data_IF_758609119347
#
_entry.id   IF_758609119347
#
_cell.length_a   1.000
_cell.length_b   1.000
_cell.length_c   1.000
_cell.angle_alpha   90.00
_cell.angle_beta   90.00
_cell.angle_gamma   90.00
#
_symmetry.space_group_name_H-M   'P 1'
#
loop_
_entity.id
_entity.type
_entity.pdbx_description
1 polymer ?
#
# COMPACT_ATOMS: atom_id res chain seq x y z
N UNK A 1 -11.24 8.03 -31.25
CA UNK A 1 -11.78 7.83 -29.66
C UNK A 1 -11.06 9.34 -29.12
N UNK A 2 -11.32 10.45 -28.88
CA UNK A 2 -10.65 11.40 -27.67
C UNK A 2 -11.06 11.04 -26.36
N UNK A 3 -9.85 11.16 -25.69
CA UNK A 3 -9.97 11.41 -24.80
C UNK A 3 -10.02 12.63 -23.86
N UNK A 4 -10.85 13.39 -23.46
CA UNK A 4 -11.38 14.59 -23.04
C UNK A 4 -11.61 14.08 -21.61
N UNK A 5 -10.17 14.01 -21.08
CA UNK A 5 -9.95 14.50 -19.38
C UNK A 5 -10.94 15.36 -19.17
N UNK A 6 -12.22 15.47 -19.13
CA UNK A 6 -12.82 17.06 -18.59
C UNK A 6 -12.73 16.51 -17.34
N UNK A 7 -11.40 16.36 -16.73
CA UNK A 7 -11.46 16.83 -15.30
C UNK A 7 -11.59 17.99 -15.19
N UNK A 8 -12.54 18.32 -14.06
CA UNK A 8 -12.52 20.13 -13.53
C UNK A 8 -11.88 21.08 -13.45
N UNK A 9 -10.36 20.50 -13.48
CA UNK A 9 -9.18 21.17 -13.33
C UNK A 9 -8.39 20.69 -14.29
N UNK A 10 -7.57 21.52 -15.49
CA UNK A 10 -6.65 21.10 -16.48
C UNK A 10 -5.02 20.95 -15.72
N UNK A 11 -5.19 21.42 -15.16
CA UNK A 11 -3.44 21.26 -13.88
C UNK A 11 -3.51 20.06 -13.09
N UNK A 12 -4.83 19.74 -12.77
CA UNK A 12 -4.79 18.34 -12.52
C UNK A 12 -4.74 17.23 -12.91
N UNK A 13 -5.49 17.12 -13.91
CA UNK A 13 -5.21 16.26 -15.39
C UNK A 13 -3.70 16.66 -15.97
N UNK A 14 -3.23 17.09 -15.97
CA UNK A 14 -2.19 17.63 -16.14
C UNK A 14 -0.85 16.94 -15.50
N UNK A 15 -1.22 16.98 -14.22
CA UNK A 15 -0.41 16.57 -13.21
C UNK A 15 -0.47 14.60 -12.94
N UNK A 16 -1.76 14.44 -13.65
CA UNK A 16 -1.98 12.86 -13.54
C UNK A 16 -1.44 12.31 -14.93
N UNK A 17 -1.61 12.95 -15.96
CA UNK A 17 -0.94 12.22 -17.31
C UNK A 17 0.45 12.51 -16.62
N UNK A 18 1.25 13.52 -16.32
CA UNK A 18 2.97 13.37 -15.81
C UNK A 18 2.89 12.15 -15.05
N UNK A 19 2.39 11.96 -14.14
CA UNK A 19 2.83 10.84 -13.30
C UNK A 19 2.47 9.65 -13.62
N UNK A 20 1.56 9.25 -14.81
CA UNK A 20 1.60 8.40 -15.20
C UNK A 20 2.33 8.04 -16.78
N UNK A 21 2.97 8.98 -16.62
CA UNK A 21 4.28 9.39 -17.66
C UNK A 21 3.71 9.16 -19.34
N UNK A 22 2.36 10.20 -19.64
CA UNK A 22 1.81 10.14 -20.89
C UNK A 22 2.24 11.37 -21.34
N UNK A 23 3.20 12.53 -20.72
CA UNK A 23 3.62 13.65 -21.32
C UNK A 23 4.57 13.85 -20.95
N UNK A 24 5.71 13.92 -21.90
CA UNK A 24 7.19 14.09 -21.99
C UNK A 24 7.48 15.97 -22.34
N UNK A 25 7.63 16.65 -21.24
CA UNK A 25 8.01 17.41 -21.84
C UNK A 25 9.72 17.29 -22.24
N UNK A 26 10.19 17.15 -23.29
CA UNK A 26 11.10 17.60 -24.12
C UNK A 26 12.28 17.33 -23.33
N UNK A 27 12.96 16.12 -23.71
CA UNK A 27 14.24 15.88 -23.17
C UNK A 27 14.58 15.11 -22.11
N UNK A 28 14.14 15.32 -20.83
CA UNK A 28 14.53 14.76 -19.66
C UNK A 28 13.61 13.51 -19.36
N UNK A 29 14.31 12.68 -18.61
CA UNK A 29 14.03 11.13 -18.50
C UNK A 29 12.27 10.95 -18.30
N UNK A 30 11.89 10.46 -18.97
CA UNK A 30 10.88 9.87 -18.97
C UNK A 30 10.30 8.40 -17.97
N UNK A 31 9.52 9.58 -16.50
CA UNK A 31 9.86 8.61 -15.66
C UNK A 31 8.20 8.19 -15.49
N UNK A 32 7.21 7.80 -14.99
CA UNK A 32 6.14 7.70 -14.71
C UNK A 32 5.83 6.14 -14.42
N UNK A 33 4.32 5.49 -13.99
CA UNK A 33 3.69 4.23 -13.96
C UNK A 33 3.49 3.39 -14.80
N UNK A 34 3.98 4.00 -16.00
CA UNK A 34 4.02 2.47 -17.19
C UNK A 34 5.89 2.52 -17.43
N UNK A 35 6.55 3.24 -17.26
CA UNK A 35 8.07 2.76 -16.53
C UNK A 35 8.14 2.25 -15.96
N UNK A 36 7.59 2.66 -15.02
CA UNK A 36 7.76 1.62 -13.44
C UNK A 36 7.80 0.64 -13.70
N UNK A 37 6.30 -0.10 -14.06
CA UNK A 37 5.77 -1.02 -14.17
C UNK A 37 6.53 -1.87 -15.20
N UNK A 38 7.31 -1.25 -16.68
CA UNK A 38 8.17 -2.22 -16.94
C UNK A 38 9.61 -2.54 -16.27
N UNK A 39 9.86 -1.51 -15.63
CA UNK A 39 10.78 -2.08 -15.01
C UNK A 39 10.44 -2.86 -14.14
N UNK A 40 9.49 -2.83 -12.90
CA UNK A 40 9.12 -3.88 -12.38
C UNK A 40 9.12 -5.42 -12.64
N UNK A 41 8.79 -5.36 -14.12
CA UNK A 41 8.92 -7.04 -14.88
C UNK A 41 8.09 -7.99 -13.99
N UNK A 42 6.82 -7.57 -13.43
CA UNK A 42 6.33 -8.62 -13.24
C UNK A 42 6.70 -9.16 -11.53
N UNK A 43 7.35 -8.71 -11.24
CA UNK A 43 7.95 -8.76 -9.48
C UNK A 43 6.91 -8.24 -8.68
N UNK A 44 6.93 -8.97 -7.61
CA UNK A 44 5.70 -8.37 -6.34
C UNK A 44 6.36 -7.52 -6.03
N UNK A 45 5.23 -6.09 -5.38
CA UNK A 45 6.00 -4.96 -4.91
C UNK A 45 5.23 -5.15 -3.54
N UNK A 46 6.23 -5.79 -2.62
CA UNK A 46 5.90 -5.47 -1.24
C UNK A 46 5.69 -4.80 -0.04
N UNK A 47 6.64 -3.43 -0.03
CA UNK A 47 6.57 -2.51 0.59
C UNK A 47 6.66 -0.73 -0.22
N UNK A 48 5.99 0.26 0.65
CA UNK A 48 6.44 1.46 0.15
C UNK A 48 6.85 1.63 1.15
N UNK A 49 7.54 2.92 1.21
CA UNK A 49 8.59 3.11 2.26
C UNK A 49 8.67 5.01 2.03
N UNK A 50 7.93 5.59 2.44
CA UNK A 50 7.85 7.34 2.59
C UNK A 50 8.70 7.96 3.65
N UNK A 51 9.56 8.81 3.38
CA UNK A 51 9.74 9.42 4.06
C UNK A 51 9.74 11.48 4.05
N UNK A 52 9.77 11.30 5.77
CA UNK A 52 9.37 12.96 6.30
C UNK A 52 10.80 13.62 5.36
N UNK A 53 11.91 13.25 5.06
CA UNK A 53 13.03 14.05 5.13
C UNK A 53 12.84 14.38 3.91
N UNK A 54 12.64 13.28 2.85
CA UNK A 54 12.73 13.11 1.36
C UNK A 54 10.88 13.33 0.88
N UNK A 55 10.41 13.94 1.14
CA UNK A 55 8.65 13.85 1.28
C UNK A 55 8.33 13.79 0.08
N UNK A 56 9.41 14.36 -1.33
CA UNK A 56 8.77 13.95 -2.85
C UNK A 56 9.21 12.62 -3.47
N UNK A 57 9.83 12.12 -2.91
CA UNK A 57 10.40 10.65 -3.38
C UNK A 57 9.97 9.32 -2.27
N UNK A 58 9.75 8.44 -2.83
CA UNK A 58 9.20 6.89 -1.76
C UNK A 58 9.73 5.85 -2.75
N UNK A 59 10.37 4.86 -1.81
CA UNK A 59 11.04 3.51 -2.28
C UNK A 59 9.79 2.12 -2.10
N UNK A 60 9.75 1.89 -2.85
CA UNK A 60 9.51 0.21 -3.75
C UNK A 60 10.41 -0.54 -3.42
N UNK A 61 9.72 -1.60 -2.43
CA UNK A 61 10.41 -3.08 -2.03
C UNK A 61 9.64 -4.23 -3.04
N UNK A 62 10.95 -4.95 -3.81
CA UNK A 62 10.53 -5.78 -4.72
C UNK A 62 10.44 -7.14 -3.87
N UNK A 63 9.54 -8.03 -4.44
CA UNK A 63 9.79 -9.57 -3.92
C UNK A 63 11.22 -10.27 -3.93
N UNK A 64 12.28 -9.35 -4.70
CA UNK A 64 13.36 -10.57 -5.27
C UNK A 64 14.75 -9.69 -4.11
N UNK A 65 14.14 -8.44 -2.87
CA UNK A 65 14.96 -7.38 -2.29
C UNK A 65 15.34 -6.35 -3.17
N UNK A 66 15.15 -6.51 -4.14
CA UNK A 66 15.48 -5.03 -5.15
C UNK A 66 14.52 -3.82 -4.48
N UNK A 67 14.98 -2.50 -4.79
CA UNK A 67 14.51 -1.26 -4.60
C UNK A 67 14.73 -0.19 -5.22
N UNK A 68 13.26 0.11 -5.65
CA UNK A 68 13.17 1.13 -6.63
C UNK A 68 12.80 2.63 -5.83
N UNK A 69 13.26 3.56 -6.44
CA UNK A 69 13.30 5.10 -5.90
C UNK A 69 12.30 5.89 -6.49
N UNK A 70 11.22 6.19 -6.71
CA UNK A 70 10.26 6.73 -7.47
C UNK A 70 10.11 8.24 -6.78
N UNK A 71 9.83 9.32 -7.30
CA UNK A 71 8.89 10.28 -7.45
C UNK A 71 7.60 9.82 -6.32
N UNK A 72 7.43 10.57 -5.52
CA UNK A 72 5.95 9.95 -4.36
C UNK A 72 4.38 9.50 -5.18
N UNK A 73 4.41 9.99 -5.78
CA UNK A 73 2.56 9.79 -6.21
C UNK A 73 3.23 8.87 -7.56
N UNK A 74 3.95 8.45 -8.39
CA UNK A 74 4.40 7.86 -9.16
C UNK A 74 4.70 6.18 -7.97
N UNK A 75 5.16 6.29 -7.11
CA UNK A 75 5.40 5.35 -6.46
C UNK A 75 3.87 4.98 -5.49
N UNK A 76 3.17 5.68 -5.39
CA UNK A 76 1.77 5.47 -4.50
C UNK A 76 0.94 4.98 -5.85
N UNK A 77 0.82 5.61 -7.48
CA UNK A 77 0.44 5.23 -8.00
C UNK A 77 0.50 3.63 -8.76
N UNK A 78 2.00 3.64 -8.56
CA UNK A 78 2.67 1.94 -9.44
C UNK A 78 2.09 1.22 -7.84
N UNK A 79 1.71 1.34 -6.48
CA UNK A 79 1.63 0.27 -6.05
C UNK A 79 0.11 -0.14 -5.74
N UNK A 80 -0.75 0.86 -6.46
CA UNK A 80 -2.02 0.66 -6.38
C UNK A 80 -2.45 -0.67 -6.85
N UNK A 81 -3.05 -1.57 -6.38
CA UNK A 81 -3.62 -2.93 -6.95
C UNK A 81 -4.29 -2.59 -8.38
N UNK A 82 -5.33 -1.54 -8.01
CA UNK A 82 -6.31 -0.96 -9.11
C UNK A 82 -5.99 -0.04 -10.58
N UNK A 83 -5.05 0.51 -9.86
CA UNK A 83 -4.15 1.15 -11.19
C UNK A 83 -3.04 -0.01 -11.89
N UNK A 84 -2.78 -1.15 -11.32
CA UNK A 84 -1.78 -1.98 -12.21
C UNK A 84 -2.98 -2.64 -12.66
N UNK A 85 -4.08 -2.92 -12.11
CA UNK A 85 -4.96 -3.64 -12.65
C UNK A 85 -5.73 -3.33 -14.08
N UNK A 86 -5.85 -1.92 -14.34
CA UNK A 86 -6.76 -0.90 -15.37
C UNK A 86 -5.08 -0.79 -16.36
N UNK A 87 -3.54 -0.64 -15.86
CA UNK A 87 -2.88 -0.36 -16.90
C UNK A 87 -2.96 -1.53 -17.85
N UNK A 88 -2.79 -2.63 -16.86
CA UNK A 88 -2.83 -4.14 -17.47
C UNK A 88 -3.88 -4.71 -18.62
N UNK A 89 -5.14 -4.38 -18.72
CA UNK A 89 -5.79 -4.42 -19.42
C UNK A 89 -6.19 -3.57 -20.43
N UNK A 90 -5.21 -2.14 -20.16
CA UNK A 90 -5.26 -0.85 -21.43
C UNK A 90 -4.25 -1.63 -22.18
N UNK A 91 -2.95 -1.95 -21.96
CA UNK A 91 -1.56 -2.37 -22.60
C UNK A 91 -1.95 -3.96 -23.23
N UNK A 92 -2.13 -4.54 -22.21
CA UNK A 92 -1.57 -6.30 -22.45
C UNK A 92 -2.50 -7.32 -23.15
N UNK A 93 -3.91 -6.91 -22.62
CA UNK A 93 -5.05 -7.49 -22.68
C UNK A 93 -5.66 -7.62 -23.97
N UNK A 94 -5.49 -6.19 -24.83
CA UNK A 94 -6.20 -6.17 -26.77
C UNK A 94 -4.89 -6.80 -26.91
N UNK A 95 -3.96 -7.17 -26.70
CA UNK A 95 -2.60 -7.68 -27.56
C UNK A 95 -2.33 -9.32 -27.30
N UNK A 96 -3.13 -9.96 -26.45
CA UNK A 96 -2.90 -11.26 -26.09
C UNK A 96 -2.46 -12.62 -27.38
N UNK A 97 -3.26 -12.14 -28.75
CA UNK A 97 -3.42 -12.95 -29.47
C UNK A 97 -2.31 -12.44 -30.82
N UNK A 98 -1.35 -11.52 -30.86
CA UNK A 98 -0.80 -10.47 -31.89
C UNK A 98 0.28 -11.09 -31.61
N UNK A 99 1.04 -11.32 -32.71
CA UNK A 99 2.60 -11.60 -33.35
C UNK A 99 3.53 -10.19 -33.60
N UNK A 100 4.18 -10.04 -32.59
CA UNK A 100 5.18 -8.77 -32.18
C UNK A 100 4.20 -8.08 -31.96
N UNK A 101 3.46 -7.60 -30.70
CA UNK A 101 2.71 -6.58 -30.58
C UNK A 101 3.39 -5.40 -29.76
N UNK A 102 2.71 -4.37 -30.30
CA UNK A 102 3.19 -3.10 -29.98
C UNK A 102 1.73 -1.98 -29.60
N UNK A 103 2.55 -1.59 -28.50
CA UNK A 103 1.42 -0.42 -27.71
C UNK A 103 2.24 0.71 -27.85
N UNK A 104 1.05 1.80 -28.54
CA UNK A 104 1.58 3.08 -28.67
C UNK A 104 0.36 4.07 -28.09
N UNK A 105 0.82 5.16 -27.58
CA UNK A 105 0.57 6.41 -27.04
C UNK A 105 0.72 7.72 -27.81
N UNK A 106 -0.25 7.92 -28.57
CA UNK A 106 0.16 9.08 -29.54
C UNK A 106 -0.85 10.10 -29.63
N UNK A 107 -0.08 11.39 -29.46
CA UNK A 107 -1.26 12.95 -29.15
C UNK A 107 -1.68 13.56 -29.92
N UNK A 108 -2.70 14.12 -29.94
CA UNK A 108 -2.95 15.21 -30.60
C UNK A 108 -3.03 15.52 -32.31
N UNK A 109 -1.85 15.35 -32.07
CA UNK A 109 -0.89 16.07 -33.36
C UNK A 109 -0.34 14.59 -34.01
N UNK A 110 -1.28 12.88 -33.61
CA UNK A 110 -0.17 12.18 -33.86
C UNK A 110 1.17 11.89 -33.75
N UNK A 111 1.83 12.39 -32.96
CA UNK A 111 3.01 12.58 -32.90
C UNK A 111 3.60 11.34 -31.27
N UNK A 112 4.43 10.62 -30.94
CA UNK A 112 4.70 9.71 -30.25
C UNK A 112 5.06 10.11 -28.99
N UNK A 113 3.95 9.38 -28.19
CA UNK A 113 4.56 9.93 -26.52
C UNK A 113 4.70 8.75 -25.89
N UNK A 114 4.49 7.82 -25.93
CA UNK A 114 5.07 6.78 -25.49
C UNK A 114 4.80 5.22 -26.54
N UNK A 115 5.63 4.44 -26.47
CA UNK A 115 5.44 3.37 -27.18
C UNK A 115 6.63 1.90 -25.92
N UNK A 116 5.81 0.44 -26.30
CA UNK A 116 6.08 -0.23 -25.91
C UNK A 116 6.04 -1.59 -26.97
N UNK A 117 7.35 -1.89 -26.87
CA UNK A 117 7.57 -3.45 -27.72
C UNK A 117 6.72 -4.54 -27.17
N UNK A 118 7.64 -5.73 -27.79
CA UNK A 118 6.79 -7.16 -26.95
C UNK A 118 6.88 -7.50 -25.68
N UNK A 119 8.77 -7.17 -25.50
CA UNK A 119 9.46 -7.33 -23.76
C UNK A 119 8.72 -6.60 -23.04
N UNK A 120 8.32 -4.90 -23.29
CA UNK A 120 7.98 -4.21 -22.34
C UNK A 120 5.94 -4.90 -22.00
N UNK A 121 5.65 -5.40 -22.64
CA UNK A 121 4.02 -5.66 -23.05
C UNK A 121 3.81 -7.32 -22.10
N UNK A 122 5.11 -7.98 -22.43
CA UNK A 122 4.94 -9.14 -21.41
C UNK A 122 5.41 -8.88 -19.90
N UNK A 123 6.51 -7.78 -19.67
CA UNK A 123 6.73 -7.25 -18.43
C UNK A 123 5.22 -6.66 -18.06
N UNK A 124 4.30 -5.72 -18.61
CA UNK A 124 2.96 -5.43 -18.19
C UNK A 124 2.35 -6.64 -17.78
N UNK A 125 2.17 -7.60 -18.73
CA UNK A 125 1.36 -8.56 -18.41
C UNK A 125 1.49 -9.24 -17.59
N UNK A 126 3.11 -9.58 -16.55
CA UNK A 126 3.34 -10.15 -15.79
C UNK A 126 3.42 -9.21 -14.56
N UNK A 127 2.95 -8.28 -14.40
CA UNK A 127 2.58 -6.95 -13.25
C UNK A 127 1.11 -8.17 -11.90
N UNK A 128 1.79 -7.99 -11.28
CA UNK A 128 1.37 -8.89 -9.94
C UNK A 128 -0.10 -7.45 -9.52
N UNK A 129 -1.03 -8.00 -9.30
CA UNK A 129 -2.50 -7.09 -9.47
C UNK A 129 -3.09 -6.96 -8.27
N UNK A 130 -2.80 -8.42 -7.04
CA UNK A 130 -2.82 -7.99 -5.71
C UNK A 130 -2.56 -6.68 -5.20
N UNK A 131 -3.52 -6.43 -4.05
CA UNK A 131 -3.18 -5.39 -3.09
C UNK A 131 -1.91 -5.90 -2.29
N UNK A 132 -1.18 -4.91 -1.37
CA UNK A 132 0.32 -4.96 -1.08
C UNK A 132 0.00 -5.76 0.52
N UNK A 133 1.09 -6.51 0.80
CA UNK A 133 0.65 -7.61 2.05
C UNK A 133 0.68 -6.61 3.18
N UNK A 134 -0.08 -6.85 4.10
CA UNK A 134 0.09 -5.83 5.20
C UNK A 134 1.21 -6.45 5.95
N UNK A 135 2.53 -5.26 6.75
CA UNK A 135 3.23 -5.35 7.29
C UNK A 135 2.82 -5.71 9.10
N UNK A 136 3.86 -7.04 9.46
CA UNK A 136 3.02 -7.16 10.58
C UNK A 136 4.67 -6.94 11.32
N UNK A 137 4.04 -6.24 12.43
CA UNK A 137 5.07 -6.25 13.41
C UNK A 137 4.38 -6.12 15.01
N UNK A 138 5.79 -7.25 15.22
CA UNK A 138 5.42 -7.62 17.50
C UNK A 138 5.75 -6.50 18.04
N UNK A 139 5.85 -5.60 18.79
CA UNK A 139 5.66 -4.39 19.90
C UNK A 139 5.68 -4.72 21.68
N UNK A 140 6.14 -4.57 22.24
CA UNK A 140 6.11 -4.23 23.58
C UNK A 140 5.67 -3.30 24.18
N UNK A 141 4.50 -2.79 24.73
CA UNK A 141 4.21 -1.59 25.37
C UNK A 141 3.81 -1.90 27.07
N UNK A 142 3.52 -0.23 27.40
CA UNK A 142 3.11 -0.76 29.06
C UNK A 142 1.85 0.03 28.58
N UNK A 143 0.41 -0.35 28.40
CA UNK A 143 -0.99 -0.07 28.61
C UNK A 143 -1.71 -0.30 29.61
N UNK A 144 -2.63 0.72 29.73
CA UNK A 144 -3.94 0.50 30.59
C UNK A 144 -5.07 -0.32 29.67
N UNK A 145 -6.32 -1.13 29.94
CA UNK A 145 -7.10 -1.53 29.49
C UNK A 145 -8.40 0.10 28.82
N UNK A 146 -8.69 0.46 28.48
CA UNK A 146 -9.86 1.42 28.62
C UNK A 146 -11.48 0.56 28.14
N UNK A 147 -11.31 -0.72 27.51
CA UNK A 147 -12.29 -1.66 27.66
C UNK A 147 -12.16 -3.13 27.87
N UNK A 148 -12.41 -3.65 28.65
CA UNK A 148 -12.73 -5.31 28.86
C UNK A 148 -14.06 -5.78 28.56
N UNK A 149 -13.29 -7.19 27.78
CA UNK A 149 -14.26 -8.24 27.81
C UNK A 149 -14.33 -9.76 28.39
N UNK A 150 -14.58 -9.99 29.49
CA UNK A 150 -14.19 -11.34 30.24
C UNK A 150 -14.42 -12.43 29.24
N UNK A 151 -15.82 -12.44 28.45
CA UNK A 151 -16.80 -13.47 27.95
C UNK A 151 -15.71 -13.84 27.07
N UNK A 152 -14.79 -13.14 26.51
CA UNK A 152 -14.03 -13.59 25.27
C UNK A 152 -12.55 -12.39 24.84
N UNK A 153 -12.11 -13.17 23.77
CA UNK A 153 -11.23 -12.37 23.28
C UNK A 153 -11.18 -10.85 22.37
N UNK A 154 -12.84 -10.59 21.89
CA UNK A 154 -12.72 -9.56 21.18
C UNK A 154 -13.46 -8.52 22.38
N UNK A 155 -13.73 -7.14 21.77
CA UNK A 155 -14.47 -6.29 22.70
C UNK A 155 -13.62 -5.47 23.74
N UNK A 156 -12.07 -5.91 23.77
CA UNK A 156 -11.06 -5.08 24.56
C UNK A 156 -10.20 -3.77 23.59
N UNK A 157 -10.02 -3.05 24.41
CA UNK A 157 -9.75 -1.59 24.14
C UNK A 157 -8.51 -1.76 25.07
N UNK A 158 -7.29 -1.11 24.68
CA UNK A 158 -6.31 -0.43 25.44
C UNK A 158 -5.93 0.90 24.74
N UNK A 159 -5.45 1.33 25.84
CA UNK A 159 -5.06 3.35 26.05
C UNK A 159 -3.56 3.09 25.56
N UNK A 160 -2.94 3.21 24.81
CA UNK A 160 -1.66 3.18 24.53
C UNK A 160 -1.27 4.25 25.12
N UNK A 161 -1.80 5.84 24.77
CA UNK A 161 -1.23 6.92 25.72
C UNK A 161 -2.86 7.97 26.29
N UNK A 162 -2.59 8.96 26.33
CA UNK A 162 -3.39 9.75 26.75
C UNK A 162 -4.37 9.96 25.93
N UNK A 163 -4.28 10.02 24.01
CA UNK A 163 -5.65 10.31 23.43
C UNK A 163 -5.39 8.95 22.17
N UNK A 164 -4.56 7.85 22.44
CA UNK A 164 -4.55 6.76 21.81
C UNK A 164 -5.56 5.80 22.30
N UNK A 165 -6.67 5.72 21.85
CA UNK A 165 -7.28 4.35 22.08
C UNK A 165 -7.37 3.45 21.12
N UNK A 166 -7.10 2.43 20.75
CA UNK A 166 -7.38 1.06 20.07
C UNK A 166 -7.87 -0.34 20.56
N UNK A 167 -8.18 -0.58 19.92
CA UNK A 167 -9.23 -2.12 19.81
C UNK A 167 -8.60 -2.82 19.28
N UNK A 168 -8.25 -3.88 20.04
CA UNK A 168 -7.27 -5.11 20.32
C UNK A 168 -7.93 -6.34 21.11
N UNK A 169 -7.88 -7.43 20.00
CA UNK A 169 -8.23 -8.40 20.92
C UNK A 169 -7.69 -8.83 21.69
N UNK A 170 -7.93 -9.59 22.64
CA UNK A 170 -6.89 -10.43 24.07
C UNK A 170 -6.68 -12.02 23.40
N UNK A 171 -5.53 -12.25 23.05
CA UNK A 171 -5.48 -13.42 22.77
C UNK A 171 -4.47 -14.45 23.31
N UNK A 172 -4.43 -13.81 24.77
CA UNK A 172 -3.59 -14.33 25.65
C UNK A 172 -4.22 -14.97 26.62
N UNK A 173 -4.53 -16.19 26.26
CA UNK A 173 -6.43 -17.60 27.03
C UNK A 173 -5.88 -17.34 28.41
N UNK A 174 -3.86 -17.71 29.15
CA UNK A 174 -3.95 -17.84 30.50
C UNK A 174 -4.30 -16.18 31.17
N UNK A 175 -4.04 -14.97 30.40
CA UNK A 175 -4.31 -14.06 31.12
C UNK A 175 -6.12 -14.36 31.35
N UNK A 176 -6.87 -14.32 30.15
CA UNK A 176 -7.48 -14.23 29.83
C UNK A 176 -8.64 -15.04 30.67
N UNK A 177 -8.18 -16.37 31.10
CA UNK A 177 -8.77 -17.37 32.01
C UNK A 177 -8.75 -16.70 33.37
N UNK A 178 -7.49 -16.01 33.97
CA UNK A 178 -7.38 -15.58 35.11
C UNK A 178 -8.06 -14.06 36.03
N UNK A 179 -8.31 -12.94 34.62
CA UNK A 179 -8.98 -11.88 34.78
C UNK A 179 -10.99 -12.26 34.73
N UNK A 180 -11.01 -13.23 34.05
CA UNK A 180 -12.06 -14.30 34.53
C UNK A 180 -12.61 -14.66 35.58
N UNK A 181 -11.91 -15.11 36.05
CA UNK A 181 -12.07 -15.97 37.50
C UNK A 181 -12.06 -15.18 38.37
N UNK A 182 -11.25 -13.77 38.46
CA UNK A 182 -11.13 -12.81 39.43
C UNK A 182 -11.96 -11.08 39.24
N UNK A 183 -12.89 -11.00 38.41
CA UNK A 183 -13.45 -9.89 38.06
C UNK A 183 -13.31 -8.74 38.99
N UNK A 184 -13.67 -9.09 39.98
CA UNK A 184 -14.17 -8.06 41.06
C UNK A 184 -12.65 -7.28 41.54
N UNK A 185 -11.85 -8.32 41.54
CA UNK A 185 -10.08 -7.28 41.48
C UNK A 185 -9.69 -6.85 40.61
N UNK A 186 -9.76 -7.09 39.14
CA UNK A 186 -9.41 -6.13 38.45
C UNK A 186 -9.59 -5.02 38.43
N UNK A 187 -8.33 -4.44 38.15
CA UNK A 187 -8.35 -2.42 37.91
C UNK A 187 -7.97 -2.81 36.76
N UNK A 188 -9.05 -1.78 35.75
CA UNK A 188 -8.53 -1.80 34.30
C UNK A 188 -7.77 -0.49 34.49
N UNK A 189 -7.62 0.72 35.22
CA UNK A 189 -6.47 1.72 35.42
C UNK A 189 -4.96 1.18 35.14
N UNK A 190 -4.81 0.16 35.93
CA UNK A 190 -3.80 -0.49 36.11
C UNK A 190 -3.26 -0.44 34.79
N UNK A 191 -1.59 -0.73 35.23
CA UNK A 191 -0.27 -0.41 33.59
C UNK A 191 -0.16 -1.74 33.59
N UNK A 192 -0.42 -2.32 32.64
CA UNK A 192 0.09 -3.94 32.35
C UNK A 192 1.30 -3.95 30.55
N UNK A 193 2.50 -4.42 31.16
CA UNK A 193 3.07 -4.58 29.78
C UNK A 193 2.66 -6.03 29.60
N UNK A 194 2.53 -4.99 27.78
CA UNK A 194 1.42 -5.60 26.76
C UNK A 194 2.79 -6.44 25.50
N UNK A 195 2.67 -7.73 24.86
CA UNK A 195 2.96 -7.66 23.52
C UNK A 195 2.32 -7.99 22.70
N UNK A 196 2.14 -6.93 21.77
CA UNK A 196 1.04 -6.59 20.80
C UNK A 196 1.91 -6.81 19.31
N UNK A 197 0.84 -7.63 18.69
CA UNK A 197 0.81 -7.47 17.19
C UNK A 197 0.33 -6.57 16.74
N UNK A 198 1.29 -5.62 15.53
CA UNK A 198 0.34 -4.29 14.75
C UNK A 198 0.37 -5.08 13.45
N UNK A 199 -0.50 -4.81 12.99
CA UNK A 199 -0.72 -4.94 11.61
C UNK A 199 -1.32 -3.94 10.91
N UNK A 200 -0.19 -3.31 10.20
CA UNK A 200 -0.09 -2.51 9.12
C UNK A 200 -0.59 -2.24 8.17
N UNK A 201 -2.01 -2.21 7.24
CA UNK A 201 -2.54 -2.29 5.97
C UNK A 201 -2.09 -0.70 5.11
N UNK A 202 -1.19 -0.59 4.18
CA UNK A 202 -1.54 0.57 2.96
C UNK A 202 -2.34 0.02 2.17
N UNK A 203 -2.77 1.70 1.74
CA UNK A 203 -3.85 1.58 0.56
C UNK A 203 -3.74 2.06 -0.63
N UNK A 204 -4.66 1.99 -1.69
CA UNK A 204 -3.85 2.39 -3.11
C UNK A 204 -3.55 3.78 -2.83
N UNK A 205 -3.69 4.91 -1.60
CA UNK A 205 -3.65 6.45 -1.37
C UNK A 205 -2.31 6.34 -0.59
N UNK A 206 -1.55 5.18 -0.51
CA UNK A 206 -0.51 5.27 0.39
C UNK A 206 -1.14 5.54 2.27
N UNK A 207 -1.95 5.69 2.15
CA UNK A 207 -2.92 6.21 3.61
C UNK A 207 -2.50 4.73 4.52
N UNK A 208 -1.90 4.38 5.70
CA UNK A 208 -1.82 3.32 6.57
C UNK A 208 -2.84 3.90 7.73
N UNK A 209 -3.23 2.07 8.15
CA UNK A 209 -4.57 1.78 9.07
C UNK A 209 -4.26 0.52 9.79
N UNK A 210 -4.01 0.62 11.20
CA UNK A 210 -3.33 -0.21 12.17
C UNK A 210 -4.39 -0.81 12.53
N UNK A 211 -4.15 -2.23 12.88
CA UNK A 211 -5.27 -3.34 13.21
C UNK A 211 -4.10 -3.81 14.74
N UNK A 212 -4.75 -3.94 15.81
CA UNK A 212 -4.25 -4.39 16.72
C UNK A 212 -4.18 -5.78 17.33
N UNK A 213 -3.47 -6.75 17.94
CA UNK A 213 -3.77 -7.55 18.63
C UNK A 213 -3.24 -7.90 20.10
N UNK A 214 -3.86 -7.77 21.29
CA UNK A 214 -2.54 -8.34 22.18
C UNK A 214 -2.14 -9.91 22.78
N UNK A 215 -1.32 -9.70 22.29
CA UNK A 215 -0.69 -11.46 21.97
C UNK A 215 0.11 -12.09 24.01
N UNK A 216 0.16 -11.23 24.34
CA UNK A 216 0.74 -11.26 25.47
C UNK A 216 0.55 -10.62 26.26
N UNK A 217 -0.12 -10.56 27.85
CA UNK A 217 0.11 -9.71 29.27
C UNK A 217 0.95 -10.63 29.65
N UNK A 218 2.47 -9.49 29.74
CA UNK A 218 3.26 -9.58 31.06
C UNK A 218 3.02 -9.53 32.14
N UNK A 219 2.59 -10.50 33.21
CA UNK A 219 1.98 -10.12 34.41
C UNK A 219 2.97 -10.26 35.51
#
# INVERSE_FOLDING_TARGET
>A
MEFIAQLINPELAKNILQALGIMASSGAIVGGVFKALREISGKEIIAVYTSDEHPEFAKLELSDGTTMELPKDEALLTASSAIRSHIKQIVAAPLYHRDEPVFKILNGADELELNFNESDIKAIKEVKTQSLPPKIDKMTVTASFSQVNFEGNTGWKIQLDEKTIVTAPLLDDSFLNQVSANQQSFKKEDRYKMVLEVTTYTNDLGKESKKYKILQVLS
#
